data_IF_883805348899
#
_entry.id   IF_883805348899
#
_cell.length_a   1.000
_cell.length_b   1.000
_cell.length_c   1.000
_cell.angle_alpha   90.00
_cell.angle_beta   90.00
_cell.angle_gamma   90.00
#
_symmetry.space_group_name_H-M   'P 1'
#
loop_
_entity.id
_entity.type
_entity.pdbx_description
1 polymer ?
#
# COMPACT_ATOMS: atom_id res chain seq x y z
N UNK A 1 -14.46 12.45 5.01
CA UNK A 1 -14.35 11.32 4.54
C UNK A 1 -13.30 10.49 3.74
N UNK A 2 -12.15 10.07 4.69
CA UNK A 2 -10.56 10.16 4.55
C UNK A 2 -10.08 8.56 4.77
N UNK A 3 -10.60 7.90 3.47
CA UNK A 3 -10.56 6.46 3.01
C UNK A 3 -9.95 6.28 1.69
N UNK A 4 -8.95 6.94 0.67
CA UNK A 4 -8.89 7.04 -0.31
C UNK A 4 -7.23 6.94 -0.07
N UNK A 5 -6.76 6.18 -0.57
CA UNK A 5 -5.06 6.59 -0.92
C UNK A 5 -5.15 6.68 -2.47
N UNK A 6 -3.99 7.73 -2.81
CA UNK A 6 -3.43 7.92 -4.26
C UNK A 6 -2.76 6.31 -4.48
N UNK A 7 -3.50 6.71 -5.87
CA UNK A 7 -2.24 5.39 -6.35
C UNK A 7 -0.88 6.05 -6.89
N UNK A 8 -0.17 6.22 -6.40
CA UNK A 8 0.86 7.28 -6.85
C UNK A 8 2.12 6.39 -6.28
N UNK A 9 2.08 4.93 -6.49
CA UNK A 9 3.32 4.23 -5.84
C UNK A 9 4.09 4.49 -4.43
N UNK A 10 3.22 5.17 -3.80
CA UNK A 10 3.59 5.18 -2.03
C UNK A 10 3.60 4.29 -1.46
N UNK A 11 4.94 3.95 -0.55
CA UNK A 11 5.00 3.12 1.00
C UNK A 11 3.74 3.34 1.61
N UNK A 12 3.25 2.86 1.95
CA UNK A 12 2.29 3.14 3.49
C UNK A 12 2.32 1.50 3.90
N UNK A 13 1.95 1.64 5.46
CA UNK A 13 1.82 0.97 6.33
C UNK A 13 0.62 -0.26 6.38
N UNK A 14 1.50 -1.29 6.41
CA UNK A 14 0.80 -2.67 6.68
C UNK A 14 -0.47 -2.83 7.81
N UNK A 15 -0.08 -2.42 9.02
CA UNK A 15 -0.73 -2.22 10.05
C UNK A 15 -2.47 -1.22 9.81
N UNK A 16 -1.69 0.13 9.38
CA UNK A 16 -3.16 0.82 9.32
C UNK A 16 -3.64 0.65 7.92
N UNK A 17 -3.42 0.07 7.17
CA UNK A 17 -3.92 -0.43 5.80
C UNK A 17 -3.87 -1.81 5.74
N UNK A 18 -4.22 -2.45 7.12
CA UNK A 18 -4.78 -4.06 6.78
C UNK A 18 -5.57 -4.77 5.84
N UNK A 19 -6.71 -4.16 5.79
CA UNK A 19 -7.46 -4.42 4.77
C UNK A 19 -7.48 -4.72 3.63
N UNK A 20 -6.28 -3.33 2.75
CA UNK A 20 -5.82 -3.11 1.58
C UNK A 20 -4.47 -4.25 1.70
N UNK A 21 -3.32 -4.24 2.36
CA UNK A 21 -2.87 -5.21 2.28
C UNK A 21 -2.85 -6.71 2.45
N UNK A 22 -4.24 -6.89 3.10
CA UNK A 22 -4.83 -8.19 2.31
C UNK A 22 -5.51 -8.36 1.02
N UNK A 23 -5.94 -7.25 0.75
CA UNK A 23 -6.25 -7.50 -0.78
C UNK A 23 -5.02 -7.48 -1.88
N UNK A 24 -4.12 -6.72 -1.72
CA UNK A 24 -2.98 -6.62 -2.69
C UNK A 24 -1.85 -6.94 -2.74
N UNK A 25 -1.47 -7.32 -1.54
CA UNK A 25 0.19 -7.71 -0.46
C UNK A 25 0.94 -6.83 -1.25
N UNK A 26 1.89 -7.52 -1.60
CA UNK A 26 3.42 -6.58 -2.27
C UNK A 26 3.55 -6.76 -3.72
N UNK A 27 2.25 -7.15 -4.44
CA UNK A 27 2.79 -6.57 -5.77
C UNK A 27 2.86 -5.63 -6.67
N UNK A 28 2.51 -4.08 -6.08
CA UNK A 28 3.23 -2.95 -6.21
C UNK A 28 4.72 -2.78 -5.40
N UNK A 29 5.45 -3.84 -4.72
CA UNK A 29 6.67 -3.39 -4.01
C UNK A 29 6.12 -3.84 -2.46
N UNK A 30 7.11 -4.56 -1.93
CA UNK A 30 7.28 -4.84 -0.46
C UNK A 30 7.69 -3.23 0.52
N UNK A 31 7.80 -2.69 -0.16
CA UNK A 31 8.60 -1.10 0.75
C UNK A 31 9.42 -1.54 1.36
N UNK A 32 9.63 -0.96 2.86
CA UNK A 32 10.84 -1.24 3.25
C UNK A 32 10.75 -2.59 3.49
N UNK A 33 10.40 -3.75 3.14
CA UNK A 33 10.11 -5.10 3.44
C UNK A 33 9.77 -5.84 4.79
N UNK A 34 9.14 -4.92 5.55
CA UNK A 34 8.38 -5.73 6.82
C UNK A 34 7.48 -4.70 7.09
N UNK A 35 7.34 -2.96 7.42
CA UNK A 35 6.10 -2.98 7.99
C UNK A 35 5.28 -2.05 7.06
N UNK A 36 5.84 -1.60 5.49
CA UNK A 36 5.19 -0.82 4.69
C UNK A 36 4.96 -1.98 3.19
N UNK A 37 4.01 -1.73 2.55
CA UNK A 37 3.69 -1.94 0.86
C UNK A 37 3.87 -1.15 0.18
N UNK A 38 4.06 -1.08 -1.20
CA UNK A 38 3.63 -0.16 -1.79
C UNK A 38 2.35 0.13 -2.92
N UNK A 39 1.70 1.01 -3.21
CA UNK A 39 0.41 1.35 -3.39
C UNK A 39 0.69 1.21 -4.88
N UNK A 40 -0.40 0.57 -6.15
CA UNK A 40 0.03 1.03 -7.60
C UNK A 40 0.26 2.30 -7.90
N UNK A 41 1.00 2.26 -8.87
CA UNK A 41 1.33 3.54 -9.60
C UNK A 41 0.41 3.78 -10.95
N UNK A 42 -0.63 4.47 -10.76
CA UNK A 42 -1.23 5.20 -12.27
C UNK A 42 -0.55 6.35 -12.72
N UNK A 43 0.02 5.21 -13.86
CA UNK A 43 1.19 5.66 -15.34
C UNK A 43 -0.13 5.89 -16.54
#
# INVERSE_FOLDING_TARGET
>A
MTGLLLCDGTAVSRTKYSALFAAIGTVYGAGDGSTTFNLPHDA
#
